data_IF_704260353883
#
_entry.id   IF_704260353883
#
_cell.length_a   1.000
_cell.length_b   1.000
_cell.length_c   1.000
_cell.angle_alpha   90.00
_cell.angle_beta   90.00
_cell.angle_gamma   90.00
#
_symmetry.space_group_name_H-M   'P 1'
#
loop_
_entity.id
_entity.type
_entity.pdbx_description
1 polymer ?
#
# COMPACT_ATOMS: atom_id res chain seq x y z
N UNK A 1 -9.93 6.04 -4.68
CA UNK A 1 -9.98 4.10 -4.85
C UNK A 1 -10.40 3.36 -3.91
N UNK A 2 -10.17 3.64 -2.42
CA UNK A 2 -10.46 3.23 -1.29
C UNK A 2 -12.75 2.80 -1.68
N UNK A 3 -13.12 3.77 -1.76
CA UNK A 3 -14.70 4.25 -1.85
C UNK A 3 -14.89 3.40 -3.12
N UNK A 4 -14.07 3.48 -4.06
CA UNK A 4 -14.99 3.15 -5.36
C UNK A 4 -14.55 1.46 -5.08
N UNK A 5 -13.30 1.17 -4.40
CA UNK A 5 -13.21 -0.39 -4.04
C UNK A 5 -14.06 -0.76 -3.32
N UNK A 6 -14.59 0.02 -2.78
CA UNK A 6 -15.58 -0.51 -1.27
C UNK A 6 -17.03 -1.11 -2.33
N UNK A 7 -17.52 0.12 -3.42
CA UNK A 7 -18.71 0.18 -4.06
C UNK A 7 -18.26 -1.38 -4.92
N UNK A 8 -16.99 -1.70 -5.88
CA UNK A 8 -16.87 -3.09 -6.14
C UNK A 8 -17.43 -4.29 -5.36
N UNK A 9 -16.23 -4.27 -4.44
CA UNK A 9 -16.51 -5.40 -3.22
C UNK A 9 -17.56 -5.55 -2.74
N UNK A 10 -18.28 -4.62 -2.08
CA UNK A 10 -19.47 -4.84 -1.28
C UNK A 10 -20.92 -4.57 -2.16
N UNK A 11 -20.97 -3.52 -2.93
CA UNK A 11 -22.41 -3.30 -3.46
C UNK A 11 -22.77 -4.05 -4.47
N UNK A 12 -21.57 -4.89 -5.37
CA UNK A 12 -21.34 -5.46 -6.44
C UNK A 12 -21.07 -7.38 -6.25
N UNK A 13 -20.73 -7.35 -4.76
CA UNK A 13 -20.25 -8.62 -3.89
C UNK A 13 -19.19 -9.78 -4.68
N UNK A 14 -18.72 -8.62 -5.04
CA UNK A 14 -17.23 -9.15 -5.81
C UNK A 14 -16.00 -9.77 -5.21
N UNK A 15 -15.93 -10.80 -4.60
CA UNK A 15 -15.07 -11.61 -3.65
C UNK A 15 -13.74 -12.08 -4.33
N UNK A 16 -13.07 -11.19 -5.39
CA UNK A 16 -11.84 -11.38 -6.24
C UNK A 16 -11.06 -10.03 -5.71
N UNK A 17 -10.72 -9.37 -5.22
CA UNK A 17 -9.80 -8.81 -4.55
C UNK A 17 -8.29 -8.30 -5.62
N UNK A 18 -7.53 -9.80 -5.59
CA UNK A 18 -6.67 -10.01 -6.25
C UNK A 18 -6.75 -9.82 -7.79
N UNK A 19 -8.04 -9.98 -8.88
CA UNK A 19 -8.20 -10.00 -9.69
C UNK A 19 -8.59 -8.26 -10.16
N UNK A 20 -9.04 -7.91 -9.32
CA UNK A 20 -9.58 -6.45 -9.34
C UNK A 20 -8.23 -6.05 -9.53
N UNK A 21 -7.18 -6.06 -8.55
CA UNK A 21 -6.10 -5.60 -8.45
C UNK A 21 -5.42 -5.67 -9.73
N UNK A 22 -5.36 -6.75 -10.57
CA UNK A 22 -4.91 -7.62 -12.00
C UNK A 22 -5.37 -6.53 -13.10
N UNK A 23 -6.77 -6.10 -12.75
CA UNK A 23 -7.18 -5.68 -13.57
C UNK A 23 -6.68 -3.90 -13.60
N UNK A 24 -6.59 -2.89 -12.71
CA UNK A 24 -6.43 -2.23 -12.21
C UNK A 24 -4.87 -1.91 -12.97
N UNK A 25 -3.96 -2.91 -12.19
CA UNK A 25 -2.34 -2.81 -12.91
C UNK A 25 -2.11 -2.72 -14.70
N UNK A 26 -3.34 -3.66 -15.14
CA UNK A 26 -3.34 -3.88 -16.73
C UNK A 26 -4.03 -2.45 -17.26
N UNK A 27 -4.99 -2.35 -17.00
CA UNK A 27 -5.69 -0.80 -17.38
C UNK A 27 -4.70 0.18 -17.07
N UNK A 28 -3.51 0.27 -15.79
CA UNK A 28 -2.68 1.78 -15.60
C UNK A 28 -1.51 1.77 -16.86
N UNK A 29 -1.21 0.15 -17.09
CA UNK A 29 -0.04 -0.34 -18.32
C UNK A 29 -0.63 0.01 -19.44
N UNK A 30 -1.69 0.19 -20.00
CA UNK A 30 -2.57 0.19 -21.33
C UNK A 30 -3.07 1.63 -21.59
N UNK A 31 -3.07 2.50 -20.47
CA UNK A 31 -3.10 4.12 -20.25
C UNK A 31 -1.74 4.63 -20.77
N UNK A 32 -0.43 3.86 -20.07
CA UNK A 32 0.45 4.46 -20.09
C UNK A 32 1.18 4.52 -21.54
N UNK A 33 1.08 3.38 -22.52
CA UNK A 33 1.31 2.33 -23.28
C UNK A 33 0.69 3.57 -24.48
N UNK A 34 -0.93 4.00 -24.09
CA UNK A 34 -1.40 4.69 -25.36
C UNK A 34 -0.95 5.90 -24.68
N UNK A 35 -0.37 6.27 -23.85
CA UNK A 35 0.38 8.02 -23.87
C UNK A 35 1.53 8.10 -24.40
N UNK A 36 1.93 6.80 -24.28
CA UNK A 36 3.19 6.54 -24.75
C UNK A 36 3.18 6.85 -26.73
N UNK A 37 2.49 5.94 -27.17
CA UNK A 37 2.10 6.02 -28.37
C UNK A 37 1.44 7.49 -29.29
N UNK A 38 0.87 7.89 -28.24
CA UNK A 38 0.53 9.10 -28.60
C UNK A 38 1.45 10.69 -28.62
N UNK A 39 2.80 10.23 -28.25
CA UNK A 39 3.90 10.90 -28.43
C UNK A 39 3.87 11.77 -26.80
N UNK A 40 2.90 11.90 -25.87
CA UNK A 40 2.89 12.90 -24.88
C UNK A 40 3.83 11.83 -23.31
N UNK A 41 4.09 11.16 -23.66
CA UNK A 41 5.01 10.66 -22.47
C UNK A 41 6.53 10.06 -23.16
N UNK A 42 7.44 10.44 -22.82
CA UNK A 42 8.61 9.46 -22.72
C UNK A 42 8.88 8.62 -21.88
N UNK A 43 9.00 7.56 -22.44
CA UNK A 43 9.14 5.80 -21.88
C UNK A 43 10.15 5.65 -21.83
N UNK A 44 11.42 5.27 -21.19
CA UNK A 44 12.47 4.69 -21.42
C UNK A 44 12.56 3.11 -21.99
N UNK A 45 13.49 2.87 -23.00
CA UNK A 45 13.27 1.52 -23.31
C UNK A 45 13.46 0.30 -22.29
N UNK A 46 13.00 -0.52 -21.71
CA UNK A 46 13.87 -0.84 -21.07
C UNK A 46 14.71 -1.93 -21.08
N UNK A 47 15.61 -2.42 -20.03
CA UNK A 47 16.58 -2.98 -19.92
C UNK A 47 16.73 -4.22 -18.83
N UNK A 48 17.26 -4.84 -19.62
CA UNK A 48 16.93 -6.73 -18.71
C UNK A 48 17.69 -6.09 -16.77
N UNK A 49 18.84 -5.28 -17.13
CA UNK A 49 19.47 -4.83 -16.26
C UNK A 49 18.20 -4.41 -14.73
N UNK A 50 17.72 -3.49 -15.41
CA UNK A 50 16.95 -2.45 -14.71
C UNK A 50 15.62 -3.23 -14.29
N UNK A 51 14.85 -4.18 -15.29
CA UNK A 51 14.20 -5.34 -14.72
C UNK A 51 14.64 -6.04 -13.43
N UNK A 52 16.08 -6.37 -13.25
CA UNK A 52 16.14 -7.43 -12.43
C UNK A 52 16.60 -6.64 -11.16
N UNK A 53 16.70 -5.42 -11.43
CA UNK A 53 16.98 -4.38 -10.17
C UNK A 53 15.82 -3.75 -9.49
N UNK A 54 14.15 -3.93 -10.49
CA UNK A 54 12.97 -3.80 -9.98
C UNK A 54 12.23 -4.97 -9.39
N UNK A 55 12.60 -6.30 -9.86
CA UNK A 55 12.15 -7.61 -9.51
C UNK A 55 11.70 -7.47 -7.75
N UNK A 56 12.72 -7.41 -7.06
CA UNK A 56 12.75 -7.47 -5.58
C UNK A 56 11.52 -6.71 -5.14
N UNK A 57 11.58 -5.23 -5.67
CA UNK A 57 10.39 -4.73 -5.02
C UNK A 57 8.55 -5.36 -5.12
N UNK A 58 8.95 -6.06 -6.75
CA UNK A 58 7.25 -6.64 -6.78
C UNK A 58 7.30 -7.33 -5.88
N UNK A 59 8.45 -8.85 -5.88
CA UNK A 59 8.18 -9.64 -5.16
C UNK A 59 8.10 -9.65 -3.31
N UNK A 60 8.17 -8.24 -2.87
CA UNK A 60 7.51 -7.56 -1.52
C UNK A 60 6.53 -7.13 -1.47
N UNK A 61 5.64 -6.71 -2.93
CA UNK A 61 4.56 -5.79 -2.90
C UNK A 61 3.84 -7.19 -3.00
N UNK A 62 3.97 -8.31 -3.19
CA UNK A 62 3.37 -9.59 -3.22
C UNK A 62 2.99 -9.78 -1.89
N UNK A 63 4.24 -10.23 -1.55
CA UNK A 63 4.19 -10.36 0.42
C UNK A 63 3.42 -9.79 0.95
N UNK A 64 3.41 -8.43 1.03
CA UNK A 64 2.46 -7.41 1.49
C UNK A 64 1.06 -7.71 1.65
N UNK A 65 0.59 -7.74 -0.29
CA UNK A 65 -0.68 -8.09 -0.49
C UNK A 65 -1.00 -9.38 0.15
N UNK A 66 0.14 -10.61 0.30
CA UNK A 66 -0.59 -12.05 0.93
C UNK A 66 -1.32 -11.62 2.86
N UNK A 67 -0.44 -11.16 2.96
CA UNK A 67 0.01 -10.70 4.51
C UNK A 67 -1.09 -9.68 4.84
N UNK A 68 -1.64 -8.32 4.21
CA UNK A 68 -2.39 -7.59 4.70
C UNK A 68 -3.94 -8.04 4.08
N UNK A 69 -4.10 -9.51 3.50
CA UNK A 69 -5.29 -9.99 3.23
C UNK A 69 -5.52 -10.97 4.17
N UNK A 70 -4.45 -12.19 4.28
CA UNK A 70 -5.04 -12.51 5.76
C UNK A 70 -5.10 -12.29 6.97
N UNK A 71 -3.93 -10.95 7.65
CA UNK A 71 -4.34 -10.08 8.79
C UNK A 71 -6.04 -9.52 8.54
N UNK A 72 -6.59 -8.96 7.39
CA UNK A 72 -8.21 -8.17 7.25
C UNK A 72 -8.81 -9.55 7.75
N UNK A 73 -8.50 -10.90 7.65
CA UNK A 73 -9.30 -11.90 7.66
C UNK A 73 -9.27 -12.22 8.78
N UNK A 74 -8.34 -11.81 10.37
CA UNK A 74 -8.44 -12.57 11.28
C UNK A 74 -8.11 -11.42 12.18
N UNK A 75 -8.09 -9.89 11.94
CA UNK A 75 -8.23 -8.80 12.15
C UNK A 75 -9.00 -8.09 11.88
N UNK A 76 -10.04 -7.01 13.09
CA UNK A 76 -11.00 -5.77 12.70
C UNK A 76 -9.76 -5.08 11.82
N UNK A 77 -10.25 -3.87 10.91
CA UNK A 77 -9.95 -2.93 10.20
C UNK A 77 -9.05 -1.71 11.12
N UNK A 78 -10.01 -1.63 12.30
CA UNK A 78 -9.57 -0.73 13.31
C UNK A 78 -8.19 -0.71 13.84
N UNK A 79 -7.99 -2.51 14.39
CA UNK A 79 -6.79 -2.78 14.51
C UNK A 79 -5.75 -2.90 13.84
N UNK A 80 -5.95 -3.22 12.44
CA UNK A 80 -5.04 -3.54 11.10
C UNK A 80 -4.36 -1.84 11.17
N UNK A 81 -5.35 -0.75 11.34
CA UNK A 81 -4.94 0.32 11.08
C UNK A 81 -3.72 1.20 12.62
N UNK A 82 -3.64 0.79 13.40
CA UNK A 82 -3.16 1.01 14.82
C UNK A 82 -1.92 0.14 14.55
N UNK A 83 -1.87 -1.39 14.26
CA UNK A 83 -0.83 -1.69 13.83
C UNK A 83 0.10 -1.34 12.80
N UNK A 84 -0.39 -1.20 11.75
CA UNK A 84 -0.15 -0.49 10.67
C UNK A 84 1.14 0.99 10.85
N UNK A 85 1.10 1.49 12.09
CA UNK A 85 1.61 2.78 13.02
C UNK A 85 2.68 2.11 13.06
N UNK A 86 3.10 0.97 13.67
CA UNK A 86 4.48 0.41 13.68
C UNK A 86 5.72 -0.04 12.41
N UNK A 87 4.92 0.01 11.56
CA UNK A 87 5.30 0.45 9.91
C UNK A 87 6.26 1.61 10.02
N UNK A 88 5.79 2.56 10.58
CA UNK A 88 6.62 3.93 10.50
C UNK A 88 8.20 3.91 11.33
N UNK A 89 8.31 3.33 12.19
CA UNK A 89 9.19 2.61 13.49
C UNK A 89 10.25 2.19 12.15
N UNK A 90 10.14 0.49 11.38
CA UNK A 90 10.81 -0.28 10.91
C UNK A 90 10.85 0.81 9.67
N UNK A 91 10.29 1.51 9.13
CA UNK A 91 10.85 2.19 8.13
C UNK A 91 11.53 3.51 8.67
N UNK A 92 11.88 4.16 9.50
CA UNK A 92 12.53 5.30 10.37
C UNK A 92 14.17 4.51 10.62
N UNK A 93 13.88 3.41 11.49
CA UNK A 93 15.46 2.28 11.85
C UNK A 93 15.90 1.92 10.30
N UNK A 94 15.04 1.07 9.27
CA UNK A 94 15.54 1.21 8.52
C UNK A 94 16.16 2.18 7.40
N UNK A 95 15.42 3.24 7.15
CA UNK A 95 15.90 4.89 6.64
C UNK A 95 17.52 4.89 7.56
N UNK A 96 17.41 4.90 8.70
CA UNK A 96 18.67 5.50 9.70
C UNK A 96 19.60 4.44 8.81
N UNK A 97 19.91 2.75 8.81
CA UNK A 97 20.91 2.00 8.80
C UNK A 97 20.67 1.76 7.37
N UNK A 98 19.94 2.21 5.95
CA UNK A 98 20.48 1.93 4.54
C UNK A 98 20.72 3.25 3.91
N UNK A 99 20.45 4.44 4.77
CA UNK A 99 20.81 5.84 4.03
C UNK A 99 21.31 6.63 4.47
N UNK A 100 21.68 6.35 5.79
CA UNK A 100 22.39 6.86 6.97
C UNK A 100 21.83 7.78 7.57
N UNK A 101 20.40 8.52 7.44
CA UNK A 101 19.59 9.55 7.31
C UNK A 101 19.14 9.43 9.13
N UNK A 102 19.34 10.29 10.11
CA UNK A 102 19.12 10.42 11.29
C UNK A 102 17.79 11.13 11.68
N UNK A 103 16.71 10.62 12.58
CA UNK A 103 16.13 11.18 12.54
C UNK A 103 15.74 12.02 13.79
N UNK A 104 14.75 13.14 14.22
CA UNK A 104 14.50 14.22 15.06
C UNK A 104 14.40 13.33 16.46
N UNK A 105 14.88 14.24 17.78
CA UNK A 105 14.17 13.04 18.88
C UNK A 105 13.13 13.12 19.10
N UNK A 106 12.74 14.36 18.62
CA UNK A 106 10.74 14.49 18.60
C UNK A 106 10.27 13.57 18.06
N UNK A 107 11.06 12.84 16.50
CA UNK A 107 10.58 12.09 15.76
C UNK A 107 10.14 10.64 16.46
N UNK A 108 11.25 10.12 17.08
CA UNK A 108 11.67 9.26 17.94
C UNK A 108 10.58 8.85 18.86
N UNK A 109 10.48 10.20 20.16
CA UNK A 109 9.15 10.49 20.85
C UNK A 109 7.58 10.01 20.22
N UNK A 110 7.28 10.60 19.18
CA UNK A 110 6.01 10.25 18.34
C UNK A 110 5.99 9.06 17.75
N UNK A 111 7.21 7.86 17.74
CA UNK A 111 7.35 6.85 16.85
C UNK A 111 6.69 5.75 18.51
N UNK A 112 7.58 6.28 19.52
CA UNK A 112 7.43 5.75 21.14
C UNK A 112 5.56 5.61 21.61
N UNK A 113 5.34 6.88 21.03
CA UNK A 113 3.55 6.97 21.34
C UNK A 113 2.80 6.53 20.81
N UNK A 114 3.52 5.91 19.75
CA UNK A 114 2.76 4.93 18.54
C UNK A 114 2.74 3.67 18.93
N UNK A 115 3.96 2.89 19.40
CA UNK A 115 4.01 1.92 20.18
C UNK A 115 2.72 0.99 21.10
N UNK A 116 3.04 2.75 22.13
CA UNK A 116 2.08 2.15 23.10
C UNK A 116 1.00 2.16 22.85
N UNK A 117 0.26 2.77 21.84
CA UNK A 117 -1.06 3.11 21.28
C UNK A 117 -1.25 1.45 20.71
N UNK A 118 -0.59 0.56 19.97
CA UNK A 118 -0.72 -0.56 19.10
C UNK A 118 -0.49 -1.56 20.01
N UNK A 119 0.60 -1.46 21.50
CA UNK A 119 -0.01 -2.43 22.54
C UNK A 119 -1.28 -2.33 23.35
N UNK A 120 -1.39 -1.02 23.66
CA UNK A 120 -2.61 -1.05 24.35
C UNK A 120 -4.09 -1.05 24.04
N UNK A 121 -4.04 -0.97 22.08
CA UNK A 121 -5.22 -1.34 21.30
C UNK A 121 -5.01 -3.37 21.40
N UNK A 122 -4.04 -3.88 21.28
CA UNK A 122 -3.90 -5.28 21.15
C UNK A 122 -4.72 -5.89 22.53
N UNK A 123 -4.16 -5.22 23.63
CA UNK A 123 -4.48 -5.79 24.67
C UNK A 123 -5.78 -5.65 25.22
N UNK A 124 -6.46 -4.30 24.65
CA UNK A 124 -8.04 -4.39 24.77
C UNK A 124 -8.81 -4.74 23.42
N UNK A 125 -8.07 -5.49 22.80
CA UNK A 125 -8.89 -6.27 21.59
C UNK A 125 -10.00 -7.14 22.22
N UNK A 126 -11.01 -7.03 22.34
CA UNK A 126 -12.12 -8.45 22.63
C UNK A 126 -12.29 -9.40 21.35
N UNK A 127 -11.37 -9.04 20.44
CA UNK A 127 -11.45 -10.11 19.42
C UNK A 127 -9.94 -10.09 19.19
N UNK A 128 -8.74 -10.70 19.79
CA UNK A 128 -7.82 -11.21 19.70
C UNK A 128 -7.26 -12.47 18.40
N UNK A 129 -6.97 -12.18 18.26
CA UNK A 129 -6.75 -13.75 17.21
C UNK A 129 -4.92 -13.47 16.78
N UNK A 130 -4.44 -14.36 17.41
CA UNK A 130 -2.54 -14.84 17.26
C UNK A 130 -2.34 -14.58 16.49
N UNK A 131 -2.91 -15.64 15.25
CA UNK A 131 -2.56 -15.80 13.74
C UNK A 131 -2.66 -14.07 13.05
N UNK A 132 -3.86 -13.77 13.11
CA UNK A 132 -3.92 -12.38 12.73
C UNK A 132 -3.25 -11.35 12.72
N UNK A 133 -2.66 -11.51 14.23
CA UNK A 133 -1.97 -10.38 14.51
C UNK A 133 0.15 -10.50 14.06
N UNK A 134 0.16 -11.66 13.40
CA UNK A 134 1.24 -12.42 13.30
C UNK A 134 1.67 -11.78 11.74
N UNK A 135 0.26 -12.11 10.82
CA UNK A 135 0.04 -11.58 9.94
C UNK A 135 0.24 -10.48 9.74
N UNK A 136 -0.29 -9.63 10.48
CA UNK A 136 -0.23 -8.02 10.34
C UNK A 136 1.12 -7.36 10.57
N UNK A 137 1.69 -8.09 11.49
CA UNK A 137 3.11 -7.90 11.74
C UNK A 137 4.30 -8.37 10.60
N UNK A 138 4.26 -9.46 10.17
CA UNK A 138 4.55 -9.44 8.94
C UNK A 138 4.24 -8.51 7.80
N UNK A 139 2.86 -8.26 7.65
CA UNK A 139 2.55 -6.97 6.98
C UNK A 139 3.29 -5.37 6.90
N UNK A 140 3.31 -5.35 8.22
CA UNK A 140 4.44 -4.00 8.44
C UNK A 140 5.41 -4.05 8.23
N UNK A 141 6.31 -5.24 8.15
CA UNK A 141 7.71 -5.30 8.17
C UNK A 141 7.79 -5.59 6.29
N UNK A 142 6.86 -6.14 5.53
CA UNK A 142 6.88 -6.19 4.09
C UNK A 142 6.51 -4.81 3.56
N UNK A 143 5.55 -3.83 4.22
CA UNK A 143 5.49 -2.34 3.98
C UNK A 143 6.70 -1.72 4.19
N UNK A 144 7.07 -1.85 5.26
CA UNK A 144 8.19 -0.58 5.63
C UNK A 144 9.35 -1.30 4.35
N UNK A 145 9.95 -2.54 4.40
CA UNK A 145 11.03 -3.30 3.42
C UNK A 145 10.43 -2.62 1.67
N UNK A 146 8.89 -2.97 1.31
CA UNK A 146 8.46 -2.39 0.45
C UNK A 146 9.48 -0.42 -0.18
N UNK A 147 8.65 0.04 1.06
CA UNK A 147 8.97 1.56 0.75
C UNK A 147 10.58 1.61 0.76
N UNK A 148 11.30 1.14 1.84
CA UNK A 148 12.66 0.96 1.85
C UNK A 148 13.83 0.76 0.34
N UNK A 149 12.92 -0.10 -0.15
CA UNK A 149 13.77 -1.00 -1.44
C UNK A 149 13.30 -0.27 -2.60
N UNK A 150 11.75 0.38 -2.36
CA UNK A 150 11.47 0.90 -4.02
C UNK A 150 12.80 2.04 -4.21
N UNK A 151 12.66 3.02 -3.11
CA UNK A 151 13.61 4.02 -2.97
C UNK A 151 14.94 3.79 -3.19
N UNK A 152 15.37 2.92 -2.62
CA UNK A 152 16.56 2.68 -3.42
C UNK A 152 16.86 1.53 -4.52
N UNK A 153 15.68 1.06 -5.55
CA UNK A 153 15.96 0.78 -6.16
C UNK A 153 15.92 2.21 -7.31
N UNK A 154 14.90 3.39 -6.86
CA UNK A 154 14.87 4.44 -7.94
C UNK A 154 15.97 5.17 -7.75
N UNK A 155 17.07 4.98 -6.73
CA UNK A 155 18.17 5.85 -6.76
C UNK A 155 19.28 5.04 -7.19
N UNK A 156 18.74 3.49 -7.37
CA UNK A 156 20.30 2.82 -8.45
C UNK A 156 19.71 2.80 -9.67
N UNK A 157 18.60 2.99 -10.07
CA UNK A 157 18.04 2.88 -11.37
C UNK A 157 18.72 4.07 -12.08
N UNK A 158 18.84 5.14 -11.27
CA UNK A 158 19.40 6.35 -12.49
C UNK A 158 20.81 6.04 -12.96
N UNK A 159 21.52 4.96 -12.40
CA UNK A 159 22.75 4.41 -12.76
C UNK A 159 22.95 3.26 -13.19
N UNK A 160 21.63 2.94 -13.76
CA UNK A 160 21.15 1.72 -14.75
C UNK A 160 20.92 2.07 -15.98
N UNK A 161 20.46 3.15 -16.07
CA UNK A 161 19.70 3.68 -16.98
C UNK A 161 20.54 4.48 -18.18
N UNK A 162 20.36 4.39 -19.62
CA UNK A 162 21.68 4.93 -20.83
C UNK A 162 21.24 6.57 -20.54
N UNK A 163 20.36 7.17 -20.25
CA UNK A 163 19.94 8.30 -20.22
C UNK A 163 20.32 9.16 -18.44
N UNK A 164 20.87 8.25 -17.74
CA UNK A 164 21.20 8.81 -16.60
C UNK A 164 19.83 9.29 -15.65
N UNK A 165 18.61 9.32 -16.32
CA UNK A 165 17.71 9.62 -15.43
C UNK A 165 16.45 8.70 -15.93
N UNK A 166 15.16 8.40 -14.92
CA UNK A 166 14.46 7.27 -14.90
C UNK A 166 13.27 8.24 -14.92
N UNK A 167 12.50 8.58 -16.04
CA UNK A 167 10.92 9.16 -15.90
C UNK A 167 10.04 8.67 -14.83
N UNK A 168 9.43 9.07 -13.89
CA UNK A 168 8.37 9.29 -13.27
C UNK A 168 7.43 8.29 -13.59
N UNK A 169 7.18 8.37 -15.22
CA UNK A 169 6.04 7.00 -15.83
C UNK A 169 7.05 5.94 -16.12
N UNK A 170 8.03 6.07 -16.53
CA UNK A 170 8.33 4.69 -16.91
C UNK A 170 8.56 4.04 -15.39
N UNK A 171 8.64 4.53 -14.42
CA UNK A 171 8.38 4.24 -12.93
C UNK A 171 7.37 3.43 -12.35
N UNK A 172 6.47 4.17 -13.30
CA UNK A 172 4.87 3.52 -12.84
C UNK A 172 4.60 2.24 -13.81
N UNK A 173 4.91 2.77 -15.01
CA UNK A 173 4.84 1.57 -16.26
C UNK A 173 6.17 0.14 -15.55
N UNK A 174 7.18 0.13 -14.89
CA UNK A 174 7.74 -0.80 -14.78
C UNK A 174 6.70 -1.47 -14.05
N UNK A 175 6.81 -0.81 -12.39
CA UNK A 175 6.04 -1.22 -11.30
C UNK A 175 4.38 -1.80 -11.60
N UNK A 176 3.95 -1.21 -12.10
CA UNK A 176 2.66 -2.23 -13.17
C UNK A 176 3.16 -3.41 -13.82
N UNK A 177 3.84 -3.03 -14.68
CA UNK A 177 3.77 -4.28 -15.99
C UNK A 177 4.49 -5.53 -15.10
N UNK A 178 5.41 -5.33 -14.07
CA UNK A 178 5.83 -6.39 -13.23
C UNK A 178 4.67 -7.36 -12.19
N UNK A 179 4.23 -6.06 -11.75
CA UNK A 179 3.25 -6.76 -10.99
C UNK A 179 2.46 -7.54 -11.58
N UNK A 180 2.24 -7.42 -13.19
CA UNK A 180 0.93 -8.45 -13.63
C UNK A 180 1.60 -10.32 -13.47
N UNK A 181 2.42 -10.76 -14.13
CA UNK A 181 2.63 -11.95 -13.54
C UNK A 181 2.77 -12.38 -11.91
N UNK A 182 3.04 -11.94 -11.36
CA UNK A 182 3.15 -12.06 -9.79
C UNK A 182 1.83 -11.93 -9.83
N UNK A 183 0.39 -10.78 -10.13
CA UNK A 183 -0.61 -11.21 -9.85
C UNK A 183 -1.16 -11.99 -10.83
N UNK A 184 -1.30 -12.38 -11.45
CA UNK A 184 -1.50 -13.99 -12.23
C UNK A 184 -1.45 -15.01 -11.79
N UNK A 185 0.09 -15.19 -10.91
CA UNK A 185 -0.03 -16.25 -10.29
C UNK A 185 -0.51 -16.54 -8.61
N UNK A 186 -0.80 -14.89 -8.31
CA UNK A 186 -2.04 -15.14 -7.31
C UNK A 186 -3.20 -15.62 -7.50
N UNK A 187 -4.17 -15.05 -8.27
CA UNK A 187 -5.24 -15.30 -9.21
C UNK A 187 -5.23 -16.74 -8.76
N UNK A 188 -3.87 -17.54 -9.82
CA UNK A 188 -4.10 -18.71 -10.27
C UNK A 188 -4.60 -19.68 -8.31
N UNK A 189 -3.18 -19.53 -7.94
CA UNK A 189 -2.99 -19.97 -6.64
C UNK A 189 -4.07 -19.81 -5.43
N UNK A 190 -4.86 -18.77 -5.62
CA UNK A 190 -5.85 -18.36 -4.61
C UNK A 190 -7.15 -18.77 -5.26
N UNK A 191 -7.70 -19.54 -6.55
CA UNK A 191 -8.59 -19.69 -7.03
C UNK A 191 -9.56 -18.85 -7.47
N UNK A 192 -9.07 -17.31 -7.65
CA UNK A 192 -10.31 -16.48 -7.67
C UNK A 192 -9.90 -16.48 -9.62
N UNK A 193 -9.79 -16.67 -10.11
CA UNK A 193 -10.01 -17.04 -11.63
C UNK A 193 -11.31 -17.71 -11.84
N UNK A 194 -11.93 -18.58 -10.53
CA UNK A 194 -12.94 -19.72 -11.06
C UNK A 194 -13.91 -18.89 -10.73
N UNK A 195 -13.96 -18.45 -9.59
CA UNK A 195 -15.13 -16.96 -9.19
C UNK A 195 -15.36 -15.86 -10.43
N UNK A 196 -14.39 -15.37 -10.91
CA UNK A 196 -14.66 -14.53 -12.00
C UNK A 196 -15.03 -14.88 -13.30
N UNK A 197 -14.56 -15.91 -13.66
CA UNK A 197 -15.63 -16.61 -14.97
C UNK A 197 -17.14 -17.61 -14.53
N UNK A 198 -17.22 -17.34 -13.23
CA UNK A 198 -18.45 -18.25 -12.70
C UNK A 198 -19.60 -16.76 -12.60
N UNK A 199 -19.07 -15.58 -12.17
CA UNK A 199 -19.68 -14.56 -11.55
C UNK A 199 -20.76 -13.85 -12.55
N UNK A 200 -21.71 -13.29 -12.58
CA UNK A 200 -22.72 -12.88 -13.41
C UNK A 200 -22.58 -11.47 -13.15
N UNK A 201 -21.86 -10.60 -12.06
CA UNK A 201 -21.40 -9.79 -12.09
C UNK A 201 -20.30 -9.20 -13.25
N UNK A 202 -19.85 -10.04 -13.62
CA UNK A 202 -18.87 -9.12 -15.06
C UNK A 202 -19.39 -9.28 -16.43
N UNK A 203 -20.85 -9.95 -16.41
CA UNK A 203 -21.99 -9.30 -17.70
C UNK A 203 -22.45 -8.24 -17.27
N UNK A 204 -22.40 -7.31 -16.06
CA UNK A 204 -22.52 -6.67 -16.10
C UNK A 204 -21.98 -5.06 -16.61
N UNK A 205 -22.29 -4.17 -17.76
CA UNK A 205 -21.04 -3.36 -18.35
C UNK A 205 -20.97 -2.56 -17.19
N UNK A 206 -21.60 -2.08 -16.05
CA UNK A 206 -21.70 -0.48 -14.98
C UNK A 206 -20.60 -1.43 -14.11
N UNK A 207 -20.58 -2.62 -13.87
CA UNK A 207 -19.34 -3.18 -13.44
C UNK A 207 -17.91 -2.94 -14.07
N UNK A 208 -17.88 -2.82 -15.57
CA UNK A 208 -16.67 -2.70 -16.10
C UNK A 208 -16.47 -1.44 -16.26
N UNK A 209 -16.92 -0.16 -15.75
CA UNK A 209 -17.19 0.67 -15.77
C UNK A 209 -17.04 1.51 -14.57
N UNK A 210 -17.41 0.83 -13.48
CA UNK A 210 -16.41 1.38 -12.20
C UNK A 210 -15.22 0.73 -12.04
N UNK A 211 -14.87 -0.30 -12.24
CA UNK A 211 -13.46 -1.07 -12.17
C UNK A 211 -12.80 -0.54 -13.36
N UNK A 212 -13.23 -0.02 -14.32
CA UNK A 212 -12.17 1.09 -15.12
C UNK A 212 -11.80 2.11 -14.66
N UNK A 213 -12.98 2.55 -13.82
CA UNK A 213 -12.58 3.87 -13.22
C UNK A 213 -11.54 3.97 -11.98
N UNK A 214 -11.80 2.84 -11.26
CA UNK A 214 -10.63 2.09 -10.25
C UNK A 214 -9.87 1.72 -10.53
N UNK A 215 -9.31 1.51 -11.88
CA UNK A 215 -7.94 1.41 -12.17
C UNK A 215 -7.20 3.12 -12.81
N UNK A 216 -8.53 3.65 -12.81
CA UNK A 216 -7.55 5.17 -13.50
C UNK A 216 -7.11 5.65 -12.18
N UNK A 217 -7.89 5.32 -10.84
CA UNK A 217 -7.53 5.78 -9.59
C UNK A 217 -6.10 5.52 -9.20
N UNK A 218 -6.18 4.04 -9.94
CA UNK A 218 -5.21 2.52 -9.91
C UNK A 218 -3.91 3.50 -10.41
N UNK A 219 -3.60 3.95 -11.22
CA UNK A 219 -2.58 4.90 -12.27
C UNK A 219 -2.64 6.02 -11.41
N UNK A 220 -3.50 6.85 -10.92
CA UNK A 220 -2.93 8.39 -10.17
C UNK A 220 -2.54 8.00 -9.07
N UNK A 221 -2.75 7.22 -8.11
CA UNK A 221 -2.03 6.66 -6.65
C UNK A 221 -0.92 6.50 -6.61
N UNK A 222 -0.77 5.04 -7.76
CA UNK A 222 0.88 4.59 -8.57
C UNK A 222 1.61 6.16 -8.99
N UNK A 223 1.33 6.64 -9.54
CA UNK A 223 2.22 7.67 -10.25
C UNK A 223 2.69 8.90 -9.12
N UNK A 224 1.35 9.07 -7.81
CA UNK A 224 1.28 10.45 -6.94
C UNK A 224 2.37 9.40 -5.94
N UNK A 225 2.18 8.24 -5.99
CA UNK A 225 3.15 7.58 -4.67
C UNK A 225 4.65 7.75 -4.98
N UNK A 226 4.50 7.35 -6.06
CA UNK A 226 6.62 7.02 -7.01
C UNK A 226 7.15 8.58 -6.62
N UNK A 227 5.59 9.20 -7.64
CA UNK A 227 6.69 10.74 -7.33
C UNK A 227 6.98 10.72 -6.26
N UNK A 228 6.00 11.32 -5.01
CA UNK A 228 6.37 11.61 -3.84
C UNK A 228 7.14 11.26 -3.24
N UNK A 229 8.13 9.76 -3.34
CA UNK A 229 8.59 9.01 -2.44
C UNK A 229 10.17 9.39 -3.23
N UNK A 230 9.92 9.77 -5.05
CA UNK A 230 11.29 10.56 -4.97
C UNK A 230 11.63 11.42 -4.83
N UNK A 231 10.74 12.41 -4.49
CA UNK A 231 11.23 13.97 -4.18
C UNK A 231 11.61 14.01 -2.53
N UNK A 232 10.53 12.90 -1.62
CA UNK A 232 11.04 13.23 -0.27
C UNK A 232 12.14 11.86 0.46
N UNK A 233 10.96 10.83 0.92
CA UNK A 233 11.54 9.57 1.36
C UNK A 233 11.13 8.90 2.06
N UNK A 234 11.64 7.79 1.82
CA UNK A 234 10.53 6.99 3.14
C UNK A 234 9.64 7.25 4.48
N UNK A 235 10.55 7.48 4.77
CA UNK A 235 9.37 8.20 6.44
C UNK A 235 8.96 9.14 5.86
N UNK A 236 8.97 10.01 5.33
CA UNK A 236 7.97 10.99 5.24
C UNK A 236 7.20 10.25 4.44
N UNK A 237 7.13 9.46 3.22
CA UNK A 237 5.89 8.90 2.82
C UNK A 237 5.02 7.66 3.41
N UNK A 238 5.75 7.50 4.51
CA UNK A 238 5.30 6.10 5.76
C UNK A 238 4.50 7.04 6.53
N UNK A 239 4.66 8.55 6.73
CA UNK A 239 4.17 10.00 7.21
C UNK A 239 2.61 10.19 6.60
N UNK A 240 2.40 10.34 5.83
CA UNK A 240 1.59 10.93 4.80
C UNK A 240 0.74 9.69 4.78
N UNK A 241 1.08 8.35 4.15
CA UNK A 241 0.43 7.12 4.28
C UNK A 241 -0.21 6.89 6.28
N UNK A 242 0.33 7.32 6.69
CA UNK A 242 -0.40 6.97 8.31
C UNK A 242 -1.47 8.79 8.43
N UNK A 243 -0.98 9.33 7.68
CA UNK A 243 -1.84 10.66 8.06
C UNK A 243 -3.36 10.19 7.12
N UNK A 244 -3.14 9.60 6.18
CA UNK A 244 -4.37 9.29 5.93
C UNK A 244 -5.13 7.98 6.30
N UNK A 245 -4.55 7.54 6.92
CA UNK A 245 -5.50 6.59 7.42
C UNK A 245 -6.33 7.18 8.78
N UNK A 246 -6.44 8.15 9.33
CA UNK A 246 -7.38 8.95 10.17
C UNK A 246 -8.66 8.56 9.63
N UNK A 247 -8.75 10.02 8.33
CA UNK A 247 -9.85 9.76 8.37
C UNK A 247 -10.96 7.93 7.26
N UNK A 248 -9.87 7.14 7.04
CA UNK A 248 -10.04 5.63 6.95
C UNK A 248 -10.89 5.15 8.37
N UNK A 249 -9.77 5.44 8.90
CA UNK A 249 -10.24 4.68 10.46
C UNK A 249 -11.35 5.52 10.84
N UNK A 250 -12.20 6.44 10.61
CA UNK A 250 -13.29 7.13 11.10
C UNK A 250 -14.34 6.62 10.24
N UNK A 251 -14.00 6.80 8.56
CA UNK A 251 -14.90 6.35 8.25
C UNK A 251 -15.51 4.72 8.31
N UNK A 252 -14.36 3.84 8.69
CA UNK A 252 -14.48 2.30 9.06
C UNK A 252 -15.55 2.53 10.23
N UNK A 253 -15.14 3.05 11.15
CA UNK A 253 -15.83 3.40 12.58
C UNK A 253 -17.36 3.31 12.36
N UNK A 254 -17.66 4.40 11.27
CA UNK A 254 -18.79 5.07 11.34
C UNK A 254 -19.76 3.96 10.20
N UNK A 255 -19.34 3.50 9.18
CA UNK A 255 -19.71 2.51 8.49
C UNK A 255 -20.16 0.97 8.58
N UNK A 256 -18.85 0.66 9.41
CA UNK A 256 -19.00 -0.84 9.86
C UNK A 256 -19.89 -1.66 11.22
N UNK A 257 -19.82 -0.34 11.71
CA UNK A 257 -20.93 -0.69 13.05
C UNK A 257 -20.12 -1.73 14.43
N UNK A 258 -19.07 -1.75 14.40
CA UNK A 258 -17.78 -2.33 15.05
C UNK A 258 -18.29 -2.28 15.90
N UNK A 259 -18.37 -2.93 17.52
CA UNK A 259 -18.61 -2.93 18.39
C UNK A 259 -17.07 -2.84 19.25
N UNK A 260 -17.07 -1.40 19.57
CA UNK A 260 -15.80 -0.65 20.22
C UNK A 260 -16.24 -0.71 21.66
N UNK A 261 -15.40 -1.13 22.40
CA UNK A 261 -15.37 -1.19 23.52
C UNK A 261 -14.33 0.50 24.15
N UNK A 262 -15.18 0.81 24.70
CA UNK A 262 -14.27 2.67 25.41
C UNK A 262 -12.70 2.30 25.32
N UNK A 263 -11.89 1.38 26.26
CA UNK A 263 -10.80 0.98 26.35
C UNK A 263 -9.71 0.90 24.85
N UNK A 264 -10.28 0.02 23.49
CA UNK A 264 -10.28 0.30 22.67
C UNK A 264 -10.45 1.55 21.76
N UNK A 265 -11.44 2.09 22.05
CA UNK A 265 -11.80 3.00 20.88
C UNK A 265 -10.74 4.47 21.54
N UNK A 266 -10.12 4.51 22.53
CA UNK A 266 -9.04 5.45 23.49
C UNK A 266 -8.00 4.99 22.75
N UNK A 267 -7.53 3.36 22.58
CA UNK A 267 -6.42 3.41 21.96
C UNK A 267 -6.38 3.74 20.41
N UNK A 268 -7.67 3.48 19.85
CA UNK A 268 -7.60 4.22 18.26
C UNK A 268 -7.43 5.81 18.17
N UNK A 269 -7.97 6.28 19.00
CA UNK A 269 -7.83 8.26 19.45
C UNK A 269 -6.32 8.07 19.68
N UNK A 270 -5.51 7.81 20.68
CA UNK A 270 -4.43 7.68 21.09
C UNK A 270 -3.25 7.58 20.19
N UNK A 271 -3.44 6.28 18.93
CA UNK A 271 -2.90 6.10 18.11
C UNK A 271 -2.69 7.05 16.96
N UNK A 272 -4.29 7.47 16.45
CA UNK A 272 -4.57 8.78 15.49
C UNK A 272 -3.22 9.41 15.72
N UNK A 273 -3.63 10.58 17.23
CA UNK A 273 -2.78 11.28 17.61
C UNK A 273 -1.37 11.34 17.72
N UNK A 274 -1.13 10.50 18.17
CA UNK A 274 0.46 10.22 18.04
C UNK A 274 0.70 10.46 16.49
N UNK A 275 0.15 9.87 15.25
CA UNK A 275 0.42 10.32 13.89
C UNK A 275 0.66 11.13 13.75
N UNK A 276 -0.41 12.54 14.29
CA UNK A 276 -0.33 14.00 14.26
C UNK A 276 0.63 14.25 14.77
N UNK A 277 1.22 14.06 16.04
CA UNK A 277 2.46 14.61 16.90
C UNK A 277 3.40 13.67 15.66
N UNK A 278 3.99 12.97 14.98
CA UNK A 278 4.77 12.30 14.46
C UNK A 278 5.10 13.16 13.07
N UNK A 279 3.62 13.28 12.39
CA UNK A 279 3.50 14.34 11.24
C UNK A 279 4.39 15.64 11.41
N UNK A 280 4.45 16.49 12.88
CA UNK A 280 4.52 17.63 13.56
C UNK A 280 5.92 17.93 13.67
N UNK A 281 7.03 16.69 14.02
CA UNK A 281 7.55 16.39 14.24
C UNK A 281 8.63 16.16 13.74
N UNK A 282 7.99 15.94 12.38
CA UNK A 282 9.12 16.00 11.10
C UNK A 282 9.15 16.98 10.07
N UNK A 283 8.00 17.89 10.53
CA UNK A 283 8.04 18.96 9.66
C UNK A 283 9.41 20.36 10.34
N UNK A 284 9.01 19.80 12.11
CA UNK A 284 9.82 20.93 12.45
C UNK A 284 11.73 20.23 12.77
#
# INVERSE_FOLDING_TARGET
>A
MILMNKVVLSTYNFNAGISLMLYQNLISCLVVALLKFSGVVSVEKFNWKLIRVWLPVNVIFVGMLISGMYSLKYINVAMVTILKNATNIITAIGELYMFRKRQNNKVWAAMFMMIISAISGGITDLTFNAVGYTWQTANCVLTASYSLTLRRVMDKAKQSTKSGSLNEVSMVLLNNLLSLPFGITLVILLGEWRYVISTDVTKDAMFWVVATASGFLGLAISFTSMWFLHQTGPTTYSLVGSLNKVPISLSGLVLFNVPLGLPNLFSILFGLFAGIVFARAKMS
#
